data_IF_389128020461
#
_entry.id   IF_389128020461
#
_cell.length_a   1.000
_cell.length_b   1.000
_cell.length_c   1.000
_cell.angle_alpha   90.00
_cell.angle_beta   90.00
_cell.angle_gamma   90.00
#
_symmetry.space_group_name_H-M   'P 1'
#
loop_
_entity.id
_entity.type
_entity.pdbx_description
1 polymer ?
#
# COMPACT_ATOMS: atom_id res chain seq x y z
N UNK A 1 0.92 18.23 17.09
CA UNK A 1 -0.34 17.39 16.15
C UNK A 1 0.16 16.74 14.81
N UNK A 2 1.20 16.81 14.15
CA UNK A 2 1.35 15.81 12.99
C UNK A 2 2.18 14.75 13.34
N UNK A 3 2.48 14.49 15.06
CA UNK A 3 2.56 12.73 15.21
C UNK A 3 1.39 12.09 15.65
N UNK A 4 0.61 13.26 16.13
CA UNK A 4 -0.56 12.11 16.22
C UNK A 4 -1.48 12.16 14.73
N UNK A 5 -1.13 12.39 13.52
CA UNK A 5 -1.54 12.13 12.17
C UNK A 5 -0.52 11.06 12.00
N UNK A 6 0.73 11.19 12.27
CA UNK A 6 1.31 9.74 11.89
C UNK A 6 0.87 7.92 12.79
N UNK A 7 0.71 8.55 14.09
CA UNK A 7 0.73 7.18 15.05
C UNK A 7 -1.01 6.90 14.65
N UNK A 8 -2.12 7.91 14.25
CA UNK A 8 -3.07 7.75 13.67
C UNK A 8 -2.85 6.95 12.74
N UNK A 9 -2.03 7.42 11.50
CA UNK A 9 -2.55 6.72 9.97
C UNK A 9 -2.09 5.23 10.24
N UNK A 10 -0.90 4.27 11.15
CA UNK A 10 -0.50 3.77 11.31
C UNK A 10 -1.50 2.69 12.27
N UNK A 11 -1.94 3.24 12.80
CA UNK A 11 -2.97 2.20 13.32
C UNK A 11 -3.91 1.99 12.43
N UNK A 12 -4.36 3.02 11.93
CA UNK A 12 -5.58 2.75 10.55
C UNK A 12 -4.70 1.73 9.98
N UNK A 13 -3.80 1.83 9.23
CA UNK A 13 -2.81 0.78 8.12
C UNK A 13 -3.27 -0.61 8.59
N UNK A 14 -3.04 -1.10 10.26
CA UNK A 14 -3.49 -2.35 10.83
C UNK A 14 -5.08 -2.48 10.72
N UNK A 15 -6.13 -1.50 11.32
CA UNK A 15 -7.06 -1.61 11.18
C UNK A 15 -7.77 -2.23 9.47
N UNK A 16 -7.23 -1.10 8.43
CA UNK A 16 -7.73 -1.19 7.41
C UNK A 16 -7.61 -2.42 6.49
N UNK A 17 -5.96 -2.94 7.12
CA UNK A 17 -5.64 -4.15 5.84
C UNK A 17 -6.60 -5.17 7.22
N UNK A 18 -6.67 -5.25 8.61
CA UNK A 18 -7.16 -6.63 8.97
C UNK A 18 -8.76 -6.79 9.07
N UNK A 19 -9.53 -5.46 9.13
CA UNK A 19 -10.64 -5.46 8.88
C UNK A 19 -11.37 -5.37 7.97
N UNK A 20 -10.73 -4.64 6.67
CA UNK A 20 -11.44 -4.26 5.57
C UNK A 20 -10.81 -4.96 4.55
N UNK A 21 -9.51 -4.72 4.50
CA UNK A 21 -8.60 -5.44 2.76
C UNK A 21 -8.87 -6.90 2.85
N UNK A 22 -7.90 -7.70 3.42
CA UNK A 22 -8.34 -9.06 3.79
C UNK A 22 -9.55 -9.67 3.32
N UNK A 23 -10.46 -9.03 4.44
CA UNK A 23 -11.57 -10.05 4.31
C UNK A 23 -12.39 -9.56 2.95
N UNK A 24 -12.16 -8.46 2.03
CA UNK A 24 -12.77 -8.23 1.21
C UNK A 24 -11.84 -8.71 -0.19
N UNK A 25 -10.47 -8.70 0.17
CA UNK A 25 -9.92 -9.90 -0.74
C UNK A 25 -10.46 -10.79 -0.57
N UNK A 26 -10.36 -11.87 0.51
CA UNK A 26 -10.98 -13.32 0.65
C UNK A 26 -12.05 -13.41 0.24
N UNK A 27 -13.31 -12.57 0.41
CA UNK A 27 -14.49 -12.63 -0.11
C UNK A 27 -14.35 -12.74 -1.81
N UNK A 28 -13.43 -11.75 -2.36
CA UNK A 28 -13.42 -11.49 -3.67
C UNK A 28 -12.91 -12.88 -4.29
N UNK A 29 -11.71 -13.51 -3.79
CA UNK A 29 -11.34 -14.72 -3.94
C UNK A 29 -12.68 -15.81 -3.87
N UNK A 30 -13.41 -15.84 -3.11
CA UNK A 30 -14.27 -16.87 -3.03
C UNK A 30 -15.81 -16.40 -4.18
N UNK A 31 -15.81 -15.04 -4.02
CA UNK A 31 -17.01 -14.96 -5.11
C UNK A 31 -16.43 -15.42 -6.48
N UNK A 32 -14.84 -14.88 -7.26
CA UNK A 32 -14.45 -16.05 -8.38
C UNK A 32 -14.71 -17.19 -8.55
N UNK A 33 -14.34 -17.97 -7.20
CA UNK A 33 -14.35 -18.98 -6.72
C UNK A 33 -15.77 -20.06 -7.38
N UNK A 34 -16.50 -19.03 -7.31
CA UNK A 34 -17.82 -19.88 -7.08
C UNK A 34 -17.95 -19.68 -8.82
N UNK A 35 -17.46 -19.02 -9.68
CA UNK A 35 -17.91 -18.95 -11.29
C UNK A 35 -16.66 -19.69 -11.59
N UNK A 36 -15.50 -19.59 -11.37
CA UNK A 36 -14.58 -20.79 -12.05
C UNK A 36 -13.86 -21.49 -11.37
N UNK A 37 -13.20 -22.49 -11.79
CA UNK A 37 -12.27 -23.20 -10.77
C UNK A 37 -10.64 -22.42 -9.83
N UNK A 38 -10.03 -23.40 -9.47
CA UNK A 38 -9.17 -22.69 -9.32
C UNK A 38 -7.82 -22.74 -10.33
N UNK A 39 -7.88 -23.91 -10.91
CA UNK A 39 -6.75 -23.86 -12.24
C UNK A 39 -7.35 -22.82 -13.37
N UNK A 40 -8.71 -22.47 -13.62
CA UNK A 40 -9.17 -21.57 -14.42
C UNK A 40 -8.29 -20.29 -13.53
N UNK A 41 -8.92 -19.93 -12.99
CA UNK A 41 -8.06 -18.36 -12.27
C UNK A 41 -6.60 -18.28 -12.07
N UNK A 42 -5.90 -19.40 -11.91
CA UNK A 42 -4.03 -19.27 -12.34
C UNK A 42 -4.06 -19.92 -12.94
N UNK A 43 -4.57 -19.97 -14.65
CA UNK A 43 -4.30 -19.63 -15.82
C UNK A 43 -4.56 -18.20 -16.20
N UNK A 44 -5.26 -17.26 -15.58
CA UNK A 44 -5.91 -16.50 -15.99
C UNK A 44 -5.53 -14.89 -15.03
N UNK A 45 -4.60 -15.60 -14.37
CA UNK A 45 -4.06 -14.85 -12.83
C UNK A 45 -4.06 -13.22 -13.12
N UNK A 46 -3.03 -12.47 -14.06
CA UNK A 46 -3.17 -11.61 -14.48
C UNK A 46 -4.78 -11.17 -14.43
N UNK A 47 -5.59 -11.49 -15.33
CA UNK A 47 -6.40 -10.85 -14.98
C UNK A 47 -7.95 -11.07 -13.64
N UNK A 48 -7.59 -12.67 -13.22
CA UNK A 48 -8.62 -12.50 -12.29
C UNK A 48 -7.79 -12.08 -10.34
N UNK A 49 -6.25 -11.31 -10.86
CA UNK A 49 -5.86 -10.26 -10.03
C UNK A 49 -6.06 -9.36 -9.81
N UNK A 50 -6.85 -8.69 -10.86
CA UNK A 50 -6.99 -7.59 -10.84
C UNK A 50 -7.75 -6.38 -10.11
N UNK A 51 -9.00 -7.70 -9.38
CA UNK A 51 -9.97 -6.72 -8.13
C UNK A 51 -9.19 -6.80 -7.22
N UNK A 52 -8.56 -8.28 -6.38
CA UNK A 52 -8.04 -8.00 -5.08
C UNK A 52 -6.96 -6.89 -5.16
N UNK A 53 -5.90 -6.49 -6.25
CA UNK A 53 -5.06 -5.68 -6.17
C UNK A 53 -5.40 -4.26 -6.39
N UNK A 54 -6.53 -4.00 -7.17
CA UNK A 54 -7.33 -2.47 -6.71
C UNK A 54 -8.38 -2.49 -5.73
N UNK A 55 -8.64 -3.81 -4.83
CA UNK A 55 -9.45 -3.41 -3.50
C UNK A 55 -7.97 -2.78 -2.59
N UNK A 56 -6.89 -3.61 -2.64
CA UNK A 56 -5.98 -3.00 -1.86
C UNK A 56 -5.52 -1.22 -2.37
N UNK A 57 -5.49 -1.20 -3.39
CA UNK A 57 -5.61 0.71 -3.56
C UNK A 57 -6.10 1.41 -2.91
N UNK A 58 -7.36 0.94 -3.21
CA UNK A 58 -8.56 1.79 -3.04
C UNK A 58 -8.78 2.14 -0.94
N UNK A 59 -8.73 0.73 -0.34
CA UNK A 59 -8.83 0.67 0.73
C UNK A 59 -7.87 1.16 1.87
N UNK A 60 -6.39 1.05 1.30
CA UNK A 60 -5.18 1.54 1.63
C UNK A 60 -5.15 3.54 1.88
N UNK A 61 -5.31 3.51 0.33
CA UNK A 61 -5.17 5.05 0.51
C UNK A 61 -6.44 5.59 1.05
N UNK A 62 -7.61 4.99 1.05
CA UNK A 62 -8.71 5.79 1.69
C UNK A 62 -8.69 5.71 3.43
N UNK A 63 -7.56 4.80 4.05
CA UNK A 63 -7.59 4.77 5.41
C UNK A 63 -6.30 5.97 5.78
N UNK A 64 -5.59 5.94 4.83
CA UNK A 64 -4.13 7.43 4.87
C UNK A 64 -5.04 9.11 4.98
N UNK A 65 -6.17 9.03 4.63
CA UNK A 65 -6.84 10.48 4.05
C UNK A 65 -8.00 10.33 5.40
N UNK A 66 -8.49 9.19 6.62
CA UNK A 66 -8.93 9.89 7.15
C UNK A 66 -8.47 10.72 8.26
N UNK A 67 -6.99 10.97 8.87
CA UNK A 67 -6.81 11.84 9.55
C UNK A 67 -6.37 12.87 8.56
N UNK A 68 -6.25 13.10 7.39
CA UNK A 68 -6.10 14.24 6.27
C UNK A 68 -7.46 14.70 6.37
N UNK A 69 -8.40 14.25 6.08
CA UNK A 69 -9.89 14.73 6.31
C UNK A 69 -10.14 15.15 7.63
N UNK A 70 -9.70 14.43 8.68
CA UNK A 70 -10.44 14.77 9.99
C UNK A 70 -9.53 16.44 10.58
N UNK A 71 -8.49 16.44 9.88
CA UNK A 71 -8.03 17.88 9.71
C UNK A 71 -8.35 18.96 9.09
N UNK A 72 -9.01 18.56 8.08
CA UNK A 72 -9.68 19.65 7.00
C UNK A 72 -10.86 19.24 7.58
N UNK A 73 -11.83 18.61 7.82
CA UNK A 73 -13.23 19.34 8.34
C UNK A 73 -12.59 19.77 10.06
N UNK A 74 -12.28 19.96 10.61
CA UNK A 74 -11.59 20.39 12.17
C UNK A 74 -11.32 22.17 11.46
N UNK A 75 -10.42 21.84 10.17
CA UNK A 75 -10.24 23.43 9.64
C UNK A 75 -11.47 23.75 9.02
N UNK A 76 -12.58 23.88 8.82
CA UNK A 76 -13.57 24.44 8.86
C UNK A 76 -13.75 23.86 7.52
N UNK A 77 -13.27 22.58 6.67
CA UNK A 77 -13.14 22.48 5.23
C UNK A 77 -12.12 23.27 4.43
N UNK A 78 -11.75 23.96 4.97
CA UNK A 78 -10.13 24.51 4.38
C UNK A 78 -8.83 24.78 4.84
N UNK A 79 -7.96 24.18 3.55
CA UNK A 79 -6.60 23.88 4.50
C UNK A 79 -5.58 24.76 3.50
N UNK A 80 -4.91 25.29 3.52
CA UNK A 80 -3.86 25.83 2.83
C UNK A 80 -3.32 24.65 1.66
N UNK A 81 -2.69 24.21 0.33
CA UNK A 81 -2.03 23.14 -0.48
C UNK A 81 -0.97 22.83 0.35
N UNK A 82 -0.18 23.70 0.87
CA UNK A 82 1.16 23.59 1.56
C UNK A 82 0.84 22.35 3.17
N UNK A 83 -0.13 23.04 3.51
CA UNK A 83 -0.09 22.19 4.58
C UNK A 83 -0.95 20.86 4.53
N UNK A 84 -2.41 20.87 3.47
CA UNK A 84 -2.90 19.63 2.96
C UNK A 84 -1.68 18.65 2.36
N UNK A 85 -0.70 19.18 1.74
CA UNK A 85 0.39 18.03 1.57
C UNK A 85 1.10 17.34 2.54
N UNK A 86 1.47 18.19 3.18
CA UNK A 86 2.20 17.78 4.84
C UNK A 86 1.71 17.07 5.65
N UNK A 87 0.29 17.22 6.14
CA UNK A 87 -0.79 16.37 6.11
C UNK A 87 -0.59 14.59 5.51
N UNK A 88 -0.59 14.29 4.83
CA UNK A 88 -0.72 13.64 3.55
C UNK A 88 0.59 13.14 3.76
N UNK A 89 1.77 13.75 3.43
CA UNK A 89 3.17 13.01 3.42
C UNK A 89 3.35 12.40 4.91
N UNK A 90 2.76 13.06 5.69
CA UNK A 90 2.58 11.98 7.28
C UNK A 90 2.02 11.26 7.72
N UNK A 91 0.73 11.16 7.04
CA UNK A 91 -0.41 10.11 6.82
C UNK A 91 0.19 8.97 6.50
N UNK A 92 0.84 9.54 4.90
CA UNK A 92 1.49 8.50 4.19
C UNK A 92 2.79 7.51 4.81
N UNK A 93 3.44 8.53 5.60
CA UNK A 93 5.00 7.98 6.29
C UNK A 93 4.81 7.00 7.16
N UNK A 94 3.41 7.34 8.15
CA UNK A 94 3.09 6.43 9.36
C UNK A 94 2.32 5.22 9.23
N UNK A 95 1.30 4.91 7.66
CA UNK A 95 1.16 3.85 6.68
C UNK A 95 2.28 2.84 6.25
N UNK A 96 3.15 3.46 5.63
CA UNK A 96 4.20 3.15 5.24
C UNK A 96 5.38 2.35 6.25
N UNK A 97 5.31 2.76 6.90
CA UNK A 97 6.06 2.71 8.32
C UNK A 97 5.81 1.23 8.64
N UNK A 98 4.75 1.12 8.89
CA UNK A 98 3.96 0.27 9.31
C UNK A 98 4.11 -0.94 8.57
N UNK A 99 3.64 -0.56 7.25
CA UNK A 99 3.96 -1.53 6.22
C UNK A 99 5.17 -2.42 6.20
N UNK A 100 6.27 -1.31 6.03
CA UNK A 100 7.77 -1.73 6.74
C UNK A 100 7.98 -2.88 7.99
N UNK A 101 7.51 -2.31 8.73
CA UNK A 101 7.88 -2.63 10.07
C UNK A 101 7.23 -4.44 10.20
N UNK A 102 5.95 -4.68 9.46
CA UNK A 102 5.39 -5.94 9.48
C UNK A 102 6.25 -6.63 8.26
N UNK A 103 6.58 -5.87 7.37
CA UNK A 103 7.67 -6.76 6.38
C UNK A 103 8.86 -6.98 6.98
N UNK A 104 9.50 -6.57 7.46
CA UNK A 104 10.51 -6.63 8.49
C UNK A 104 10.33 -7.38 9.56
N UNK A 105 9.41 -7.52 10.03
CA UNK A 105 9.04 -8.52 11.72
C UNK A 105 9.16 -10.18 10.76
N UNK A 106 8.12 -10.16 9.37
CA UNK A 106 8.25 -11.22 9.08
C UNK A 106 9.46 -11.77 8.04
N UNK A 107 10.48 -10.88 7.91
CA UNK A 107 12.05 -10.87 7.34
C UNK A 107 12.71 -12.09 8.50
N UNK A 108 12.71 -10.96 9.59
CA UNK A 108 13.18 -11.79 10.84
C UNK A 108 13.04 -12.98 11.32
N UNK A 109 11.35 -13.23 11.47
CA UNK A 109 10.90 -14.07 12.12
C UNK A 109 11.59 -15.88 10.81
N UNK A 110 11.32 -15.61 9.94
CA UNK A 110 11.64 -16.33 8.74
C UNK A 110 13.55 -16.54 9.06
N UNK A 111 14.45 -16.09 9.86
CA UNK A 111 15.41 -16.55 10.11
C UNK A 111 16.67 -15.65 9.34
N UNK A 112 16.26 -14.54 8.99
CA UNK A 112 17.30 -13.03 7.86
C UNK A 112 18.52 -13.31 9.28
N UNK A 113 19.45 -13.25 8.73
CA UNK A 113 21.41 -12.72 9.08
C UNK A 113 21.49 -12.32 8.57
N UNK A 114 23.06 -11.76 8.92
CA UNK A 114 24.11 -11.58 8.01
C UNK A 114 24.84 -12.52 7.68
N UNK A 115 24.46 -14.18 7.48
CA UNK A 115 25.15 -14.72 7.07
C UNK A 115 24.36 -15.34 5.99
N UNK A 116 23.09 -15.14 5.80
CA UNK A 116 21.47 -15.02 4.49
C UNK A 116 22.36 -14.40 3.67
N UNK A 117 23.07 -12.95 3.83
CA UNK A 117 23.62 -11.43 3.37
C UNK A 117 25.13 -12.43 2.60
N UNK A 118 25.70 -12.92 3.44
CA UNK A 118 27.21 -13.56 3.21
C UNK A 118 26.47 -14.70 1.77
N UNK A 119 25.76 -15.13 1.78
CA UNK A 119 25.36 -16.58 1.17
C UNK A 119 24.61 -16.22 0.22
N UNK A 120 23.58 -15.21 -0.19
CA UNK A 120 22.82 -14.84 -0.81
C UNK A 120 22.63 -13.92 -1.90
N UNK A 121 23.98 -12.75 -1.62
CA UNK A 121 24.64 -11.54 -1.61
C UNK A 121 23.05 -10.75 -1.79
N UNK A 122 22.64 -9.42 -2.51
CA UNK A 122 22.15 -8.53 -2.52
C UNK A 122 20.83 -9.14 -2.19
N UNK A 123 20.51 -10.07 -2.75
CA UNK A 123 18.70 -10.83 -3.08
C UNK A 123 18.34 -11.02 -1.44
N UNK A 124 19.39 -11.13 -0.51
CA UNK A 124 18.98 -11.67 0.79
C UNK A 124 17.91 -9.60 1.34
N UNK A 125 18.96 -8.68 0.72
CA UNK A 125 18.22 -7.52 1.23
C UNK A 125 17.20 -7.19 -0.05
N UNK A 126 16.24 -7.65 -0.31
CA UNK A 126 15.57 -7.38 -1.55
C UNK A 126 14.15 -6.56 -0.82
N UNK A 127 13.94 -7.59 0.38
CA UNK A 127 12.11 -7.12 1.06
C UNK A 127 12.88 -6.04 2.15
N UNK A 128 13.99 -5.89 2.35
CA UNK A 128 14.61 -4.31 3.05
C UNK A 128 14.02 -3.34 2.11
N UNK A 129 15.01 -3.50 0.76
CA UNK A 129 14.90 -2.63 -0.22
C UNK A 129 13.69 -2.38 -0.95
N UNK A 130 12.24 -2.82 -1.09
CA UNK A 130 11.19 -2.84 -1.57
C UNK A 130 10.72 -1.90 -0.56
N UNK A 131 10.55 -1.98 0.69
CA UNK A 131 9.33 -1.57 1.64
C UNK A 131 10.22 -0.19 1.91
N UNK A 132 11.61 0.58 1.13
CA UNK A 132 12.17 1.62 1.87
C UNK A 132 11.38 2.83 0.46
N UNK A 133 11.58 2.21 -0.92
CA UNK A 133 10.27 2.72 -2.37
C UNK A 133 9.14 2.96 -1.48
N UNK A 134 8.72 1.38 -0.93
CA UNK A 134 7.30 1.62 -0.41
C UNK A 134 6.97 2.57 0.65
N UNK A 135 7.59 2.74 1.35
CA UNK A 135 7.70 4.23 2.48
C UNK A 135 7.52 5.81 1.60
N UNK A 136 8.51 5.32 0.67
CA UNK A 136 8.69 7.08 0.25
C UNK A 136 7.36 6.98 -1.05
N UNK A 137 7.26 5.87 -1.60
CA UNK A 137 5.90 6.18 -2.42
C UNK A 137 4.42 6.09 -1.39
N UNK A 138 4.34 5.58 -0.53
CA UNK A 138 2.45 6.24 0.34
C UNK A 138 3.15 7.26 0.55
N UNK A 139 4.26 8.16 1.38
CA UNK A 139 4.40 9.43 1.38
C UNK A 139 4.32 9.99 0.82
N UNK A 140 4.88 9.87 -0.68
CA UNK A 140 4.36 10.81 -1.89
C UNK A 140 2.77 10.55 -2.65
N UNK A 141 2.69 9.30 -2.39
CA UNK A 141 1.19 9.20 -2.97
C UNK A 141 -0.15 10.13 -1.88
N UNK A 142 0.19 10.10 -0.67
CA UNK A 142 -0.39 10.44 0.60
C UNK A 142 -0.56 12.47 0.33
N UNK A 143 1.08 12.46 0.35
CA UNK A 143 1.31 13.73 -0.01
C UNK A 143 0.22 14.43 -0.86
N UNK A 144 0.28 13.94 -2.59
CA UNK A 144 -0.56 14.07 -3.74
C UNK A 144 -1.90 14.48 -3.06
N UNK A 145 -2.68 13.26 -2.49
CA UNK A 145 -4.24 13.37 -1.97
C UNK A 145 -4.32 14.38 -1.01
N UNK A 146 -3.23 14.68 -0.02
CA UNK A 146 -3.67 15.97 0.46
C UNK A 146 -3.56 17.07 -0.03
N UNK A 147 -3.19 17.40 -0.93
CA UNK A 147 -2.77 18.95 -1.79
C UNK A 147 -4.07 18.63 -2.50
N UNK A 148 -4.31 17.62 -3.35
CA UNK A 148 -5.69 17.54 -4.03
C UNK A 148 -6.78 17.88 -3.03
N UNK A 149 -6.90 17.18 -2.00
CA UNK A 149 -7.81 17.72 -1.29
C UNK A 149 -7.96 18.98 -1.15
N UNK A 150 -6.67 19.79 -0.76
CA UNK A 150 -7.13 21.02 -0.69
C UNK A 150 -7.23 22.28 -1.49
N UNK A 151 -7.20 21.43 -2.52
CA UNK A 151 -7.39 21.99 -3.81
C UNK A 151 -8.44 21.81 -4.22
N UNK A 152 -9.78 21.14 -3.70
CA UNK A 152 -11.05 20.48 -3.77
C UNK A 152 -11.11 19.10 -5.04
N UNK A 153 -10.10 18.77 -5.22
CA UNK A 153 -9.97 17.86 -5.76
C UNK A 153 -9.69 16.27 -5.66
N UNK A 154 -10.47 16.04 -3.83
CA UNK A 154 -9.42 14.92 -3.59
C UNK A 154 -9.68 13.86 -3.82
N UNK A 155 -11.07 13.65 -4.33
CA UNK A 155 -11.18 12.42 -5.01
C UNK A 155 -10.83 12.00 -6.31
N UNK A 156 -10.26 12.59 -7.10
CA UNK A 156 -9.81 12.35 -8.32
C UNK A 156 -8.30 12.28 -7.92
N UNK A 157 -7.33 13.09 -7.25
CA UNK A 157 -6.46 12.40 -6.15
C UNK A 157 -5.85 11.38 -5.59
N UNK A 158 -7.22 11.00 -4.93
CA UNK A 158 -7.67 9.88 -4.22
C UNK A 158 -7.48 8.66 -5.36
N UNK A 159 -8.43 9.23 -6.49
CA UNK A 159 -8.65 7.82 -7.18
C UNK A 159 -7.23 7.72 -8.47
N UNK A 160 -5.87 8.37 -8.79
CA UNK A 160 -4.99 8.89 -8.46
C UNK A 160 -4.34 7.84 -7.95
N UNK A 161 -4.05 8.15 -6.72
CA UNK A 161 -3.16 7.66 -5.85
C UNK A 161 -2.94 5.86 -5.95
N UNK A 162 -5.02 5.77 -5.55
CA UNK A 162 -5.29 4.06 -5.45
C UNK A 162 -4.41 3.26 -6.71
N UNK A 163 -5.02 3.78 -8.04
CA UNK A 163 -4.74 3.26 -8.81
C UNK A 163 -3.22 2.84 -9.43
N UNK A 164 -2.31 3.92 -8.61
CA UNK A 164 -1.01 3.97 -8.41
C UNK A 164 -0.47 2.82 -7.61
N UNK A 165 -1.07 2.61 -6.96
CA UNK A 165 -0.73 1.98 -5.28
C UNK A 165 -0.96 0.32 -6.22
N UNK A 166 -2.66 0.50 -6.89
CA UNK A 166 -2.51 -1.39 -7.46
C UNK A 166 -1.27 -1.47 -8.44
N UNK A 167 -1.39 -0.58 -9.10
CA UNK A 167 0.22 -0.76 -10.17
C UNK A 167 1.46 -1.35 -9.54
N UNK A 168 1.53 -0.57 -8.27
CA UNK A 168 2.94 -1.52 -7.63
C UNK A 168 2.53 -2.43 -6.87
N UNK A 169 1.38 -2.87 -6.20
CA UNK A 169 0.69 -3.75 -5.81
C UNK A 169 0.85 -5.21 -7.12
N UNK A 170 0.44 -4.85 -8.01
CA UNK A 170 0.50 -5.99 -9.20
C UNK A 170 1.69 -6.37 -9.67
N UNK A 171 2.87 -5.85 -9.06
CA UNK A 171 3.90 -6.17 -9.28
C UNK A 171 4.14 -8.29 -8.80
N UNK A 172 3.45 -7.88 -7.59
CA UNK A 172 2.92 -9.56 -6.77
C UNK A 172 2.26 -10.38 -7.71
N UNK A 173 1.12 -9.84 -8.59
CA UNK A 173 0.62 -10.66 -9.56
C UNK A 173 1.06 -11.31 -10.88
N UNK A 174 1.82 -10.42 -11.23
CA UNK A 174 3.17 -10.47 -12.16
C UNK A 174 4.33 -12.18 -11.88
N UNK A 175 4.69 -11.64 -10.84
CA UNK A 175 5.57 -12.43 -10.18
C UNK A 175 4.94 -13.77 -9.70
N UNK A 176 3.79 -13.75 -9.18
CA UNK A 176 2.93 -15.03 -9.06
C UNK A 176 2.61 -16.00 -10.19
N UNK A 177 2.85 -14.94 -11.61
CA UNK A 177 2.50 -15.78 -13.13
C UNK A 177 3.85 -15.95 -13.96
N UNK A 178 4.80 -15.67 -12.73
CA UNK A 178 5.86 -15.80 -13.54
C UNK A 178 6.86 -15.45 -14.44
N UNK A 179 6.03 -13.91 -14.80
CA UNK A 179 6.71 -13.36 -15.95
C UNK A 179 7.68 -12.06 -14.88
N UNK A 180 7.55 -11.54 -13.47
CA UNK A 180 8.39 -11.33 -13.14
C UNK A 180 9.01 -12.17 -12.11
N UNK A 181 10.40 -12.14 -12.26
CA UNK A 181 11.89 -12.66 -11.41
C UNK A 181 11.69 -11.54 -9.69
N UNK A 182 12.32 -12.11 -8.68
CA UNK A 182 12.07 -11.10 -7.10
C UNK A 182 12.95 -9.95 -8.24
N UNK A 183 13.95 -10.13 -8.34
CA UNK A 183 15.24 -9.27 -9.45
C UNK A 183 13.62 -7.92 -10.00
N UNK A 184 13.10 -8.14 -10.95
CA UNK A 184 12.18 -7.47 -11.51
C UNK A 184 11.10 -7.00 -10.55
N UNK A 185 10.55 -7.32 -9.60
CA UNK A 185 9.70 -6.78 -8.44
C UNK A 185 10.40 -5.78 -8.05
N UNK A 186 12.26 -5.70 -7.79
CA UNK A 186 12.62 -4.90 -6.91
C UNK A 186 13.19 -3.94 -7.73
N UNK A 187 13.02 -3.91 -9.29
CA UNK A 187 13.43 -2.84 -9.96
C UNK A 187 12.09 -1.92 -10.68
N UNK A 188 10.59 -2.56 -10.22
CA UNK A 188 9.70 -2.27 -10.93
C UNK A 188 8.95 -1.62 -9.47
N UNK A 189 9.12 -1.49 -8.33
CA UNK A 189 8.73 -0.71 -7.16
C UNK A 189 10.03 0.43 -6.91
#
# INVERSE_FOLDING_TARGET
>A
WLWAVLISSAILALAAVSFIQIPLQIWTGQALNHFWSEEVLLSWILLAGIPQILLSGLVQEGAKLVPVVTCWWRSGRSIDPKLGLAIGAVAGAGFGIFEAQWAHNTIFASGWTWEAVQTGGFMALAGFWERFFAVAFHTAASALVGYGLAKGWGWQFYLIASCLHGLLNYSAVLLQSGLFTVVHVEIYV
#
